data_IF_674384411934
#
_entry.id   IF_674384411934
#
_cell.length_a   1.000
_cell.length_b   1.000
_cell.length_c   1.000
_cell.angle_alpha   90.00
_cell.angle_beta   90.00
_cell.angle_gamma   90.00
#
_symmetry.space_group_name_H-M   'P 1'
#
loop_
_entity.id
_entity.type
_entity.pdbx_description
1 polymer ?
#
# COMPACT_ATOMS: atom_id res chain seq x y z
N UNK A 1 -19.47 -26.45 -42.30
CA UNK A 1 -19.94 -25.58 -41.76
C UNK A 1 -18.75 -25.78 -40.54
N UNK A 2 -18.14 -24.78 -40.24
CA UNK A 2 -17.42 -24.49 -38.92
C UNK A 2 -17.41 -23.95 -37.49
N UNK A 3 -17.76 -25.44 -37.02
CA UNK A 3 -18.59 -25.02 -35.45
C UNK A 3 -17.95 -23.74 -34.54
N UNK A 4 -18.28 -22.58 -35.13
CA UNK A 4 -17.76 -21.09 -34.37
C UNK A 4 -18.25 -22.25 -32.85
N UNK A 5 -17.36 -22.41 -32.01
CA UNK A 5 -17.04 -22.51 -30.65
C UNK A 5 -18.36 -21.87 -29.78
N UNK A 6 -18.91 -21.89 -28.48
CA UNK A 6 -19.30 -20.80 -27.80
C UNK A 6 -18.80 -19.34 -27.52
N UNK A 7 -19.36 -18.31 -27.97
CA UNK A 7 -18.58 -16.79 -27.25
C UNK A 7 -17.96 -16.58 -26.45
N UNK A 8 -18.33 -17.68 -25.42
CA UNK A 8 -17.10 -17.42 -24.20
C UNK A 8 -15.98 -18.12 -24.48
N UNK A 9 -15.67 -19.23 -25.41
CA UNK A 9 -14.34 -20.04 -26.01
C UNK A 9 -13.55 -18.70 -26.92
N UNK A 10 -14.20 -17.92 -28.14
CA UNK A 10 -13.98 -17.56 -29.23
C UNK A 10 -13.29 -15.92 -28.12
N UNK A 11 -14.25 -15.40 -27.29
CA UNK A 11 -13.34 -14.00 -26.89
C UNK A 11 -13.64 -13.74 -25.52
N UNK A 12 -12.18 -13.05 -25.04
CA UNK A 12 -12.09 -13.12 -23.59
C UNK A 12 -12.14 -11.52 -23.00
N UNK A 13 -12.16 -11.76 -21.88
CA UNK A 13 -12.32 -10.08 -20.92
C UNK A 13 -11.19 -9.29 -21.24
N UNK A 14 -11.46 -7.88 -21.63
CA UNK A 14 -10.51 -7.18 -21.76
C UNK A 14 -9.82 -6.93 -20.21
N UNK A 15 -8.74 -6.54 -20.49
CA UNK A 15 -7.90 -6.00 -18.85
C UNK A 15 -8.68 -4.94 -17.64
N UNK A 16 -9.54 -4.20 -18.53
CA UNK A 16 -10.71 -3.17 -18.11
C UNK A 16 -11.52 -3.91 -17.02
N UNK A 17 -12.27 -5.21 -17.84
CA UNK A 17 -13.27 -5.51 -17.43
C UNK A 17 -12.84 -6.53 -16.20
N UNK A 18 -11.79 -7.28 -16.12
CA UNK A 18 -11.37 -7.93 -15.57
C UNK A 18 -10.73 -6.87 -13.81
N UNK A 19 -10.30 -6.04 -14.28
CA UNK A 19 -10.26 -5.10 -12.98
C UNK A 19 -11.10 -4.79 -12.14
N UNK A 20 -12.46 -4.68 -13.11
CA UNK A 20 -13.96 -4.32 -12.38
C UNK A 20 -14.54 -5.54 -11.71
N UNK A 21 -14.35 -6.93 -12.05
CA UNK A 21 -14.74 -7.76 -11.75
C UNK A 21 -13.54 -8.42 -10.51
N UNK A 22 -12.53 -7.65 -10.09
CA UNK A 22 -11.38 -7.66 -9.30
C UNK A 22 -11.81 -7.04 -8.07
N UNK A 23 -12.61 -5.90 -8.33
CA UNK A 23 -12.83 -4.62 -7.27
C UNK A 23 -14.53 -5.14 -6.99
N UNK A 24 -15.45 -5.51 -7.45
CA UNK A 24 -17.02 -5.60 -6.92
C UNK A 24 -16.59 -7.00 -6.47
N UNK A 25 -16.26 -8.08 -6.76
CA UNK A 25 -16.19 -9.61 -6.23
C UNK A 25 -15.40 -9.68 -5.42
N UNK A 26 -15.03 -8.55 -4.41
CA UNK A 26 -13.96 -8.31 -3.33
C UNK A 26 -14.67 -9.04 -2.23
N UNK A 27 -14.92 -9.82 -2.20
CA UNK A 27 -15.48 -10.38 -0.96
C UNK A 27 -14.17 -11.38 -0.86
N UNK A 28 -13.57 -11.75 -0.94
CA UNK A 28 -12.27 -12.38 -1.03
C UNK A 28 -10.89 -11.48 0.02
N UNK A 29 -11.88 -9.95 0.20
CA UNK A 29 -10.80 -8.96 0.46
C UNK A 29 -11.92 -8.31 1.50
N UNK A 30 -11.38 -8.51 3.22
CA UNK A 30 -12.44 -7.93 4.03
C UNK A 30 -11.46 -6.26 4.26
N UNK A 31 -12.30 -5.20 3.79
CA UNK A 31 -11.28 -3.78 3.91
C UNK A 31 -12.07 -3.41 5.26
N UNK A 32 -12.44 -4.18 6.47
CA UNK A 32 -12.77 -3.85 7.67
C UNK A 32 -11.86 -4.63 8.78
N UNK A 33 -11.13 -5.58 8.45
CA UNK A 33 -9.90 -6.33 8.86
C UNK A 33 -8.82 -6.02 8.15
N UNK A 34 -8.29 -5.09 7.57
CA UNK A 34 -7.19 -4.32 7.08
C UNK A 34 -6.43 -3.01 7.90
N UNK A 35 -5.12 -3.42 8.08
CA UNK A 35 -4.88 -1.79 8.75
C UNK A 35 -5.36 -0.63 8.13
N UNK A 36 -5.40 0.27 8.95
CA UNK A 36 -6.05 1.84 8.69
C UNK A 36 -5.03 2.25 7.32
N UNK A 37 -3.58 1.64 7.03
CA UNK A 37 -3.05 2.50 6.04
C UNK A 37 -3.14 1.89 4.77
N UNK A 38 -4.20 0.74 4.11
CA UNK A 38 -5.12 0.78 3.17
C UNK A 38 -6.15 1.21 3.27
N UNK A 39 -6.05 1.99 1.90
CA UNK A 39 -6.99 3.04 1.06
C UNK A 39 -7.42 1.98 0.06
N UNK A 40 -8.96 2.50 -0.20
CA UNK A 40 -9.69 1.94 -1.92
C UNK A 40 -8.82 2.65 -2.93
N UNK A 41 -7.85 3.36 -2.66
CA UNK A 41 -7.21 3.94 -3.55
C UNK A 41 -6.12 2.98 -4.02
N UNK A 42 -5.24 2.90 -3.25
CA UNK A 42 -3.84 1.82 -2.79
C UNK A 42 -4.28 -0.02 -2.96
N UNK A 43 -5.61 -0.28 -3.23
CA UNK A 43 -5.85 -1.55 -3.90
C UNK A 43 -6.49 -1.43 -5.36
N UNK A 44 -7.17 0.03 -5.39
CA UNK A 44 -6.83 0.01 -7.00
C UNK A 44 -5.46 -0.18 -7.51
N UNK A 45 -4.89 0.98 -7.04
CA UNK A 45 -3.72 0.39 -8.08
C UNK A 45 -2.55 -0.72 -7.52
N UNK A 46 -2.37 -1.23 -6.58
CA UNK A 46 -2.32 -2.76 -6.78
C UNK A 46 -2.92 -3.71 -7.73
N UNK A 47 -4.19 -3.41 -7.96
CA UNK A 47 -5.02 -4.42 -8.58
C UNK A 47 -4.82 -3.94 -10.54
N UNK A 48 -4.38 -2.55 -10.61
CA UNK A 48 -3.66 -1.87 -12.00
C UNK A 48 -2.15 -2.31 -11.86
N UNK A 49 -1.89 -2.41 -11.07
CA UNK A 49 -0.24 -3.00 -11.29
C UNK A 49 -0.15 -4.33 -11.31
N UNK A 50 -1.03 -5.36 -11.13
CA UNK A 50 -0.99 -6.99 -11.30
C UNK A 50 -1.75 -6.97 -12.56
N UNK A 51 -2.80 -6.08 -13.16
CA UNK A 51 -3.61 -6.00 -14.63
C UNK A 51 -3.44 -4.96 -15.48
N UNK A 52 -2.03 -4.55 -15.86
CA UNK A 52 -2.21 -3.32 -16.28
C UNK A 52 -2.94 -3.77 -17.51
N UNK A 53 -3.03 -2.72 -18.22
CA UNK A 53 -3.96 -2.54 -19.91
C UNK A 53 -3.22 -3.12 -20.58
N UNK A 54 -1.90 -3.36 -20.89
CA UNK A 54 -1.10 -4.83 -21.99
C UNK A 54 -1.40 -6.18 -21.44
N UNK A 55 -2.03 -5.89 -20.47
CA UNK A 55 -2.28 -7.56 -20.09
C UNK A 55 -3.75 -8.29 -21.12
N UNK A 56 -2.96 -9.41 -21.85
CA UNK A 56 -3.76 -10.11 -22.67
C UNK A 56 -3.80 -11.39 -22.84
N UNK A 57 -3.61 -12.21 -21.05
CA UNK A 57 -3.42 -13.56 -21.45
C UNK A 57 -4.58 -14.28 -20.69
N UNK A 58 -5.91 -13.71 -20.55
CA UNK A 58 -6.74 -13.80 -20.66
C UNK A 58 -7.45 -14.07 -21.74
N UNK A 59 -7.25 -14.61 -22.85
CA UNK A 59 -7.91 -15.32 -24.08
C UNK A 59 -9.24 -15.44 -23.99
N UNK A 60 -9.80 -16.44 -23.65
CA UNK A 60 -10.98 -16.76 -23.56
C UNK A 60 -11.94 -16.61 -22.06
N UNK A 61 -13.25 -16.41 -21.84
CA UNK A 61 -13.93 -16.11 -20.62
C UNK A 61 -13.63 -17.38 -19.97
N UNK A 62 -13.43 -18.93 -20.51
CA UNK A 62 -13.02 -19.95 -20.04
C UNK A 62 -11.57 -19.77 -19.71
N UNK A 63 -11.19 -19.62 -20.33
CA UNK A 63 -9.12 -19.35 -19.68
C UNK A 63 -9.46 -18.59 -18.55
N UNK A 64 -9.74 -17.21 -18.72
CA UNK A 64 -10.30 -16.15 -17.47
C UNK A 64 -10.63 -17.03 -15.87
N UNK A 65 -11.47 -17.79 -16.39
CA UNK A 65 -12.48 -18.20 -15.07
C UNK A 65 -10.51 -19.29 -14.23
N UNK A 66 -9.94 -20.17 -15.11
CA UNK A 66 -8.89 -20.69 -14.65
C UNK A 66 -7.50 -19.61 -13.93
N UNK A 67 -7.32 -19.09 -14.69
CA UNK A 67 -5.94 -18.07 -14.36
C UNK A 67 -6.07 -16.94 -13.31
N UNK A 68 -8.12 -16.67 -13.01
CA UNK A 68 -8.57 -16.11 -11.84
C UNK A 68 -8.13 -16.49 -10.58
N UNK A 69 -7.20 -16.98 -10.23
CA UNK A 69 -7.05 -17.84 -8.79
C UNK A 69 -5.14 -17.68 -9.24
N UNK A 70 -4.71 -17.37 -9.50
CA UNK A 70 -3.55 -16.95 -9.96
C UNK A 70 -3.54 -15.22 -9.81
N UNK A 71 -4.08 -14.51 -10.49
CA UNK A 71 -4.78 -13.21 -10.30
C UNK A 71 -4.82 -12.51 -9.15
N UNK A 72 -5.41 -13.62 -8.19
CA UNK A 72 -6.07 -13.08 -6.97
C UNK A 72 -4.79 -13.09 -6.06
N UNK A 73 -3.96 -14.66 -5.95
CA UNK A 73 -2.95 -14.64 -5.39
C UNK A 73 -1.55 -13.95 -5.98
N UNK A 74 -1.89 -13.23 -6.78
CA UNK A 74 -0.77 -12.06 -7.02
C UNK A 74 -1.08 -10.89 -6.78
N UNK A 75 -2.43 -10.24 -6.68
CA UNK A 75 -2.88 -9.20 -5.86
C UNK A 75 -2.65 -9.37 -4.29
N UNK A 76 -2.98 -10.54 -3.88
CA UNK A 76 -2.69 -10.86 -2.16
C UNK A 76 -1.35 -10.43 -1.90
N UNK A 77 -0.40 -11.24 -2.81
CA UNK A 77 1.25 -10.97 -2.60
C UNK A 77 1.59 -9.79 -2.33
N UNK A 78 0.75 -8.97 -3.44
CA UNK A 78 1.70 -6.87 -3.64
C UNK A 78 0.43 -6.53 -2.26
N UNK A 79 -0.42 -6.79 -1.42
CA UNK A 79 -1.13 -5.94 -0.70
C UNK A 79 -0.20 -6.67 0.39
N UNK A 80 0.30 -7.59 0.83
CA UNK A 80 0.81 -8.51 2.07
C UNK A 80 2.01 -8.06 1.80
N UNK A 81 2.95 -7.55 1.09
CA UNK A 81 3.93 -7.09 0.74
C UNK A 81 4.29 -5.25 1.13
N UNK A 82 3.11 -4.62 0.55
CA UNK A 82 2.64 -3.56 1.18
C UNK A 82 2.61 -3.22 2.72
N UNK A 83 1.77 -3.98 3.52
CA UNK A 83 1.09 -3.96 4.73
C UNK A 83 2.77 -3.97 5.46
N UNK A 84 3.42 -5.18 5.08
CA UNK A 84 4.48 -5.84 5.80
C UNK A 84 5.36 -4.06 5.87
N UNK A 85 5.65 -3.41 4.72
CA UNK A 85 6.66 -2.32 4.25
C UNK A 85 6.07 -0.95 5.14
N UNK A 86 4.46 -1.17 5.69
CA UNK A 86 4.21 0.15 6.27
C UNK A 86 4.15 -0.13 7.56
N UNK A 87 4.24 -1.85 8.21
CA UNK A 87 4.34 -2.21 9.46
C UNK A 87 6.09 -1.49 9.81
N UNK A 88 6.81 -2.36 9.08
CA UNK A 88 8.23 -1.61 9.09
C UNK A 88 8.71 -0.11 9.68
N UNK A 89 7.78 0.69 8.72
CA UNK A 89 7.92 2.09 8.47
C UNK A 89 7.49 2.42 10.12
N UNK A 90 6.18 2.25 9.77
CA UNK A 90 6.02 2.87 11.64
C UNK A 90 6.49 2.11 12.78
N UNK A 91 7.32 0.70 12.66
CA UNK A 91 8.63 0.26 13.84
C UNK A 91 9.30 1.31 13.61
N UNK A 92 10.35 1.58 12.55
CA UNK A 92 11.04 2.17 12.56
C UNK A 92 11.10 4.05 13.20
N UNK A 93 9.70 4.05 12.85
CA UNK A 93 9.38 6.10 13.39
C UNK A 93 9.30 5.73 15.10
N UNK A 94 8.63 4.52 15.53
CA UNK A 94 8.50 4.52 17.18
C UNK A 94 9.73 4.44 17.22
N UNK A 95 10.97 3.49 17.07
CA UNK A 95 12.13 3.09 17.28
C UNK A 95 12.94 4.78 17.53
N UNK A 96 12.66 5.34 16.13
CA UNK A 96 13.83 6.67 16.45
C UNK A 96 12.46 7.55 17.19
N UNK A 97 11.94 7.79 17.39
CA UNK A 97 11.23 8.88 18.47
C UNK A 97 11.48 8.23 19.89
N UNK A 98 11.45 7.25 20.27
CA UNK A 98 11.91 6.40 21.46
C UNK A 98 13.51 6.71 21.81
N UNK A 99 14.63 6.59 20.65
CA UNK A 99 15.98 6.46 20.85
C UNK A 99 16.45 7.68 20.55
N UNK A 100 16.09 8.48 19.13
CA UNK A 100 16.90 10.10 18.41
C UNK A 100 16.39 10.49 19.53
N UNK A 101 14.79 11.03 19.74
CA UNK A 101 14.20 12.07 20.66
C UNK A 101 15.03 12.52 21.11
N UNK A 102 14.67 11.72 22.34
CA UNK A 102 15.92 11.79 24.06
C UNK A 102 16.83 12.37 23.62
N UNK A 103 17.79 11.74 22.53
CA UNK A 103 19.13 12.17 22.54
C UNK A 103 19.19 13.71 21.69
N UNK A 104 18.52 14.10 20.88
CA UNK A 104 18.55 15.73 20.26
C UNK A 104 17.77 16.40 21.80
N UNK A 105 17.41 16.06 22.16
CA UNK A 105 16.74 16.83 23.55
C UNK A 105 17.98 17.24 24.05
N UNK A 106 18.49 16.15 24.49
CA UNK A 106 20.06 16.25 25.56
C UNK A 106 20.68 17.29 24.99
N UNK A 107 21.28 16.97 23.62
CA UNK A 107 22.51 18.02 22.92
C UNK A 107 21.61 19.07 22.71
N UNK A 108 20.58 19.38 22.42
CA UNK A 108 19.91 21.18 22.63
C UNK A 108 19.96 21.63 23.87
N UNK A 109 19.25 21.05 24.80
CA UNK A 109 19.06 21.39 25.88
C UNK A 109 20.11 21.20 27.21
N UNK A 110 21.37 20.92 27.08
CA UNK A 110 22.40 20.58 27.65
C UNK A 110 23.09 21.80 27.64
N UNK A 111 23.86 22.33 29.00
CA UNK A 111 24.48 23.22 28.78
C UNK A 111 25.56 23.65 27.98
N UNK A 112 25.88 24.68 27.43
CA UNK A 112 26.33 25.37 26.38
C UNK A 112 25.55 25.03 24.75
N UNK A 113 24.60 23.98 25.09
CA UNK A 113 23.65 23.88 23.99
C UNK A 113 22.76 24.76 23.27
N UNK A 114 22.51 24.40 22.52
CA UNK A 114 21.59 25.86 21.38
C UNK A 114 20.55 26.23 21.65
N UNK A 115 19.76 25.60 22.20
CA UNK A 115 18.37 25.58 23.18
C UNK A 115 18.46 26.30 24.26
N UNK A 116 19.54 25.62 25.36
CA UNK A 116 20.29 25.82 26.54
C UNK A 116 20.62 28.02 26.34
N UNK A 117 21.68 28.01 25.44
CA UNK A 117 22.11 29.10 25.55
C UNK A 117 20.49 30.20 24.57
N UNK A 118 19.75 29.99 23.62
CA UNK A 118 18.75 31.00 23.78
C UNK A 118 18.00 31.01 25.20
N UNK A 119 17.43 30.33 25.46
CA UNK A 119 16.99 30.36 27.28
C UNK A 119 17.16 30.97 27.83
N UNK A 120 18.39 30.94 28.02
CA UNK A 120 19.25 31.72 29.02
C UNK A 120 18.92 32.82 28.52
N UNK A 121 19.64 33.54 27.29
CA UNK A 121 19.29 34.90 26.76
C UNK A 121 18.27 35.58 27.18
N UNK A 122 17.38 34.76 26.77
CA UNK A 122 15.54 35.08 27.23
C UNK A 122 15.24 35.41 28.43
N UNK A 123 15.93 34.53 29.51
CA UNK A 123 15.34 34.75 31.09
C UNK A 123 16.30 36.16 31.14
N UNK A 124 17.35 36.13 31.18
CA UNK A 124 18.56 37.12 31.23
C UNK A 124 17.98 38.82 30.78
N UNK A 125 17.05 38.64 29.43
CA UNK A 125 16.19 40.07 29.51
C UNK A 125 14.95 40.15 30.45
N UNK A 126 14.46 39.46 30.34
CA UNK A 126 13.48 39.22 31.30
C UNK A 126 13.47 39.73 32.86
N UNK A 127 14.71 39.97 33.23
CA UNK A 127 15.29 39.99 34.55
C UNK A 127 15.99 41.27 34.69
N UNK A 128 16.14 41.98 33.34
CA UNK A 128 16.59 43.37 33.59
C UNK A 128 15.48 44.48 33.02
#
# INVERSE_FOLDING_TARGET
MWYEGSQYENAGPKAKDVRIDMIANVKWFNLKTYPKCLSSQKLKEIINKVIPDNRNDFGSYRNYYYVKKNIIKEIEKELMDYIIEDFKIYRAKRVLKRELTPLIIHKLYKVGGMRYKETKAHFEKLRN
#
